data_IF_131065502838
#
_entry.id   IF_131065502838
#
_cell.length_a   1.000
_cell.length_b   1.000
_cell.length_c   1.000
_cell.angle_alpha   90.00
_cell.angle_beta   90.00
_cell.angle_gamma   90.00
#
_symmetry.space_group_name_H-M   'P 1'
#
loop_
_entity.id
_entity.type
_entity.pdbx_description
1 polymer ?
#
# COMPACT_ATOMS: atom_id res chain seq x y z
N UNK A 1 -12.40 6.51 9.74
CA UNK A 1 -13.42 6.03 10.85
C UNK A 1 -14.47 4.82 11.25
N UNK A 2 -13.81 3.57 10.53
CA UNK A 2 -14.34 2.56 10.94
C UNK A 2 -14.16 2.14 11.41
N UNK A 3 -11.95 1.77 11.59
CA UNK A 3 -11.50 1.04 11.88
C UNK A 3 -11.66 1.52 13.92
N UNK A 4 -11.86 3.00 14.22
CA UNK A 4 -12.11 3.59 15.06
C UNK A 4 -13.12 3.19 15.92
N UNK A 5 -13.76 2.55 15.68
CA UNK A 5 -15.33 2.22 16.24
C UNK A 5 -15.61 1.17 16.57
N UNK A 6 -14.63 -0.31 15.71
CA UNK A 6 -14.12 -1.36 16.04
C UNK A 6 -13.05 -1.64 16.76
N UNK A 7 -11.70 -0.52 16.96
CA UNK A 7 -11.52 -0.28 18.41
C UNK A 7 -12.20 -0.08 19.64
N UNK A 8 -12.50 1.00 19.25
CA UNK A 8 -13.68 1.60 20.49
C UNK A 8 -14.74 0.49 20.75
N UNK A 9 -14.97 -0.44 19.88
CA UNK A 9 -16.13 -1.37 20.47
C UNK A 9 -15.68 -1.89 21.02
N UNK A 10 -13.71 -3.26 20.82
CA UNK A 10 -13.19 -4.07 21.66
C UNK A 10 -12.92 -3.26 22.77
N UNK A 11 -12.63 -2.33 23.27
CA UNK A 11 -12.49 -1.51 24.35
C UNK A 11 -13.29 -2.01 25.51
N UNK A 12 -14.50 -1.46 24.85
CA UNK A 12 -15.86 -1.41 25.37
C UNK A 12 -15.86 -2.76 26.05
N UNK A 13 -16.76 -3.24 24.95
CA UNK A 13 -17.12 -5.41 25.25
C UNK A 13 -15.58 -5.35 26.18
N UNK A 14 -14.31 -5.32 26.53
CA UNK A 14 -13.76 -5.81 27.32
C UNK A 14 -13.99 -5.21 28.77
N UNK A 15 -13.93 -4.07 29.01
CA UNK A 15 -14.20 -3.27 29.98
C UNK A 15 -16.03 -4.06 30.73
N UNK A 16 -16.91 -3.79 30.07
CA UNK A 16 -18.22 -4.36 30.49
C UNK A 16 -18.06 -6.00 30.37
N UNK A 17 -16.98 -6.88 30.30
CA UNK A 17 -16.99 -8.15 30.37
C UNK A 17 -16.16 -8.37 31.60
N UNK A 18 -14.93 -7.21 31.85
CA UNK A 18 -14.14 -7.46 32.75
C UNK A 18 -14.96 -7.05 34.15
N UNK A 19 -15.96 -5.84 33.92
CA UNK A 19 -16.59 -5.57 35.24
C UNK A 19 -17.76 -6.58 35.52
N UNK A 20 -18.29 -7.82 34.43
CA UNK A 20 -19.32 -8.30 34.80
C UNK A 20 -18.74 -9.77 35.24
N UNK A 21 -17.19 -10.16 34.99
CA UNK A 21 -17.27 -11.45 35.57
C UNK A 21 -15.77 -11.02 36.89
N UNK A 22 -15.69 -9.89 37.38
CA UNK A 22 -15.44 -9.02 38.76
C UNK A 22 -13.86 -9.49 37.63
N UNK A 23 -13.25 -9.20 36.86
CA UNK A 23 -11.79 -9.36 36.52
C UNK A 23 -11.14 -8.01 36.02
N UNK A 24 -11.75 -6.91 36.20
CA UNK A 24 -10.90 -5.58 36.14
C UNK A 24 -9.37 -5.89 35.98
N UNK A 25 -8.75 -6.11 37.14
CA UNK A 25 -7.29 -5.91 37.68
C UNK A 25 -6.79 -6.39 36.20
N UNK A 26 -7.48 -7.93 35.72
CA UNK A 26 -6.65 -8.57 34.65
C UNK A 26 -7.27 -7.78 33.09
N UNK A 27 -8.06 -7.16 33.26
CA UNK A 27 -8.04 -5.95 32.30
C UNK A 27 -6.96 -4.82 32.54
N UNK A 28 -6.65 -4.40 33.90
CA UNK A 28 -5.99 -3.17 33.67
C UNK A 28 -4.41 -4.04 33.55
N UNK A 29 -4.30 -5.12 33.69
CA UNK A 29 -2.90 -5.26 33.45
C UNK A 29 -2.18 -5.68 32.27
N UNK A 30 -3.66 -6.48 31.37
CA UNK A 30 -3.54 -6.73 30.25
C UNK A 30 -3.28 -5.28 29.30
N UNK A 31 -4.19 -4.36 29.18
CA UNK A 31 -3.59 -2.89 29.27
C UNK A 31 -2.56 -2.20 28.60
N UNK A 32 -1.98 -2.13 30.17
CA UNK A 32 -0.56 -2.37 30.16
C UNK A 32 0.76 -3.20 29.46
N UNK A 33 0.51 -4.31 29.59
CA UNK A 33 1.44 -5.30 28.77
C UNK A 33 1.04 -5.34 27.03
N UNK A 34 -0.21 -4.69 26.72
CA UNK A 34 -0.44 -4.35 25.30
C UNK A 34 0.32 -3.25 25.19
N UNK A 35 0.00 -2.52 26.03
CA UNK A 35 0.85 -1.06 25.71
C UNK A 35 2.55 -1.25 25.40
N UNK A 36 2.85 -2.17 26.75
CA UNK A 36 4.43 -2.46 26.28
C UNK A 36 5.21 -2.93 25.47
N UNK A 37 4.13 -4.03 24.91
CA UNK A 37 4.08 -5.02 23.78
C UNK A 37 4.41 -3.65 22.38
N UNK A 38 3.39 -3.47 22.53
CA UNK A 38 3.13 -2.37 21.61
C UNK A 38 4.14 -1.11 21.01
N UNK A 39 5.31 -0.69 22.18
CA UNK A 39 6.13 0.10 22.03
C UNK A 39 7.47 -0.62 21.58
N UNK A 40 7.64 -1.97 22.07
CA UNK A 40 8.50 -3.06 22.00
C UNK A 40 8.55 -3.63 19.90
N UNK A 41 7.58 -3.42 19.58
CA UNK A 41 6.97 -4.01 19.09
C UNK A 41 7.14 -2.79 17.31
N UNK A 42 6.98 -1.60 18.00
CA UNK A 42 7.48 0.01 17.23
C UNK A 42 8.90 -0.35 17.39
N UNK A 43 9.27 0.01 18.39
CA UNK A 43 11.12 -0.14 18.12
C UNK A 43 11.60 -1.30 17.54
N UNK A 44 11.24 -2.49 17.41
CA UNK A 44 12.00 -3.12 16.83
C UNK A 44 11.75 -3.16 15.11
N UNK A 45 10.47 -2.35 14.86
CA UNK A 45 9.94 -2.35 13.15
C UNK A 45 10.96 -1.08 12.82
N UNK A 46 11.16 -0.08 13.45
CA UNK A 46 11.49 0.99 13.41
C UNK A 46 12.83 0.45 13.00
N UNK A 47 13.78 0.05 13.34
CA UNK A 47 14.85 -0.30 13.47
C UNK A 47 15.36 -1.18 11.68
N UNK A 48 14.21 -2.01 11.65
CA UNK A 48 14.29 -2.56 10.23
C UNK A 48 13.45 -1.92 9.01
N UNK A 49 12.53 -0.81 9.54
CA UNK A 49 12.33 0.29 8.64
C UNK A 49 13.48 1.37 7.95
N UNK A 50 14.33 1.98 8.86
CA UNK A 50 15.12 2.64 9.07
C UNK A 50 16.23 1.98 8.00
N UNK A 51 16.68 0.98 8.48
CA UNK A 51 17.77 0.11 7.48
C UNK A 51 17.56 -0.10 6.16
N UNK A 52 15.69 -0.64 5.89
CA UNK A 52 15.42 -0.88 4.41
C UNK A 52 14.85 0.20 3.77
N UNK A 53 15.07 1.42 4.17
CA UNK A 53 14.62 2.91 3.94
C UNK A 53 15.99 3.47 3.37
N UNK A 54 16.91 3.24 4.02
CA UNK A 54 18.55 3.41 3.46
C UNK A 54 19.13 2.65 2.45
N UNK A 55 18.51 1.23 2.47
CA UNK A 55 18.55 0.42 1.48
C UNK A 55 18.25 1.06 0.10
N UNK A 56 16.66 1.47 0.11
CA UNK A 56 15.98 2.00 -0.85
C UNK A 56 17.05 3.31 -1.42
N UNK A 57 16.98 4.15 -0.50
CA UNK A 57 17.69 5.87 -0.95
C UNK A 57 18.73 4.89 -1.97
N UNK A 58 19.97 4.18 -1.27
CA UNK A 58 20.86 3.89 -2.21
C UNK A 58 20.89 3.20 -3.92
N UNK A 59 19.69 2.90 -3.51
CA UNK A 59 18.84 2.00 -5.33
C UNK A 59 18.43 2.78 -5.81
N UNK A 60 17.95 4.24 -5.25
CA UNK A 60 17.33 5.48 -5.92
C UNK A 60 18.24 6.06 -6.65
N UNK A 61 19.38 6.56 -5.63
CA UNK A 61 20.57 7.30 -6.08
C UNK A 61 21.27 6.71 -6.84
N UNK A 62 21.66 5.40 -7.44
CA UNK A 62 22.13 4.62 -8.28
C UNK A 62 21.17 4.15 -9.43
N UNK A 63 20.17 5.11 -9.07
CA UNK A 63 19.35 5.50 -10.93
C UNK A 63 18.69 4.17 -11.26
N UNK A 64 18.42 2.89 -9.88
CA UNK A 64 17.80 1.57 -10.46
C UNK A 64 16.36 2.16 -10.27
N UNK A 65 15.63 2.78 -9.64
CA UNK A 65 14.19 3.49 -9.31
C UNK A 65 13.98 4.20 -11.65
N UNK A 66 15.01 5.15 -11.55
CA UNK A 66 14.66 5.53 -12.87
C UNK A 66 15.17 4.42 -14.20
N UNK A 67 15.51 3.24 -13.70
CA UNK A 67 15.79 2.27 -15.01
C UNK A 67 14.24 1.52 -14.39
N UNK A 68 14.06 1.00 -13.93
CA UNK A 68 12.54 0.58 -13.40
C UNK A 68 11.56 1.02 -14.34
N UNK A 69 11.80 2.51 -13.91
CA UNK A 69 10.80 3.75 -14.07
C UNK A 69 10.56 3.57 -16.02
N UNK A 70 11.53 3.54 -16.50
CA UNK A 70 11.88 3.67 -17.94
C UNK A 70 11.32 2.29 -18.50
N UNK A 71 11.51 0.91 -17.63
CA UNK A 71 10.69 0.02 -18.27
C UNK A 71 9.39 -0.13 -18.09
N UNK A 72 9.00 -0.18 -17.31
CA UNK A 72 7.47 0.27 -17.06
C UNK A 72 6.81 1.21 -17.86
N UNK A 73 7.41 1.70 -18.18
CA UNK A 73 6.82 3.70 -19.59
C UNK A 73 5.91 2.58 -20.68
N UNK A 74 6.60 1.69 -21.39
CA UNK A 74 5.54 1.22 -22.36
C UNK A 74 4.20 0.13 -22.13
N UNK A 75 4.64 -0.25 -21.08
CA UNK A 75 3.23 -0.96 -19.99
C UNK A 75 2.36 0.11 -19.43
N UNK A 76 3.11 1.50 -18.94
CA UNK A 76 1.79 2.14 -18.74
C UNK A 76 1.09 3.39 -19.67
N UNK A 77 1.80 3.35 -20.53
CA UNK A 77 1.56 4.17 -22.33
C UNK A 77 0.46 3.04 -22.78
N UNK A 78 0.02 1.99 -22.24
CA UNK A 78 -0.84 0.78 -22.74
C UNK A 78 -1.79 0.89 -21.88
N UNK A 79 -1.60 1.28 -20.89
CA UNK A 79 -2.83 0.91 -19.65
C UNK A 79 -3.27 2.42 -19.77
N UNK A 80 -2.63 3.44 -19.84
CA UNK A 80 -2.95 4.64 -18.98
C UNK A 80 -2.74 5.75 -20.50
N UNK A 81 -3.42 5.51 -21.71
CA UNK A 81 -2.59 6.13 -23.00
C UNK A 81 -2.83 7.68 -23.39
N UNK A 82 -3.95 8.32 -22.37
CA UNK A 82 -4.48 9.80 -22.39
C UNK A 82 -3.36 10.34 -21.59
N UNK A 83 -3.31 9.95 -20.41
CA UNK A 83 -2.70 10.48 -18.97
C UNK A 83 -1.00 10.26 -19.48
N UNK A 84 -0.54 9.24 -20.08
CA UNK A 84 0.57 9.38 -20.31
C UNK A 84 1.17 9.84 -21.92
N UNK A 85 -0.16 10.97 -22.42
CA UNK A 85 0.76 11.87 -23.51
C UNK A 85 1.47 13.16 -22.62
N UNK A 86 1.02 13.29 -21.85
CA UNK A 86 1.87 14.10 -21.03
C UNK A 86 3.34 13.67 -20.22
N UNK A 87 4.22 14.48 -20.42
CA UNK A 87 5.35 13.23 -20.25
C UNK A 87 5.87 13.36 -18.70
N UNK A 88 5.36 14.64 -18.26
CA UNK A 88 5.64 14.96 -16.40
C UNK A 88 4.18 14.32 -15.49
N UNK A 89 3.32 13.68 -16.53
CA UNK A 89 2.21 13.31 -15.64
C UNK A 89 2.88 11.63 -16.04
N UNK A 90 3.18 11.10 -17.15
CA UNK A 90 3.68 9.60 -16.98
C UNK A 90 4.90 9.49 -16.08
N UNK A 91 5.96 10.70 -16.08
CA UNK A 91 6.83 10.84 -15.34
C UNK A 91 6.47 10.48 -13.81
N UNK A 92 5.53 11.37 -13.42
CA UNK A 92 4.42 10.81 -12.22
C UNK A 92 4.59 9.47 -11.70
N UNK A 93 3.65 8.90 -12.68
CA UNK A 93 2.71 7.80 -12.74
C UNK A 93 3.82 6.82 -12.65
N UNK A 94 5.15 6.70 -13.57
CA UNK A 94 6.12 5.72 -13.17
C UNK A 94 6.61 5.69 -12.07
N UNK A 95 6.96 6.73 -11.69
CA UNK A 95 7.79 7.20 -9.92
C UNK A 95 6.94 6.69 -9.01
N UNK A 96 5.20 6.64 -9.16
CA UNK A 96 4.20 5.92 -8.47
C UNK A 96 4.65 4.56 -8.38
N UNK A 97 4.32 4.09 -9.98
CA UNK A 97 4.45 2.59 -9.97
C UNK A 97 5.97 1.70 -9.21
N UNK A 98 6.72 2.25 -9.98
CA UNK A 98 8.08 1.66 -9.10
C UNK A 98 8.39 2.27 -7.74
N UNK A 99 8.13 3.39 -6.85
CA UNK A 99 7.94 3.51 -6.00
C UNK A 99 7.20 2.22 -5.03
N UNK A 100 5.98 1.95 -5.30
CA UNK A 100 4.81 0.30 -4.93
C UNK A 100 5.46 -0.61 -5.13
N UNK A 101 5.98 -1.19 -6.43
CA UNK A 101 6.83 -2.11 -7.05
C UNK A 101 8.52 -2.24 -5.58
N UNK A 102 8.67 -1.53 -5.68
CA UNK A 102 10.24 -1.22 -4.63
C UNK A 102 9.31 -1.49 -3.41
N UNK A 103 8.06 -1.56 -2.91
CA UNK A 103 7.75 -1.48 -1.33
C UNK A 103 7.87 -0.32 -0.81
N UNK A 104 8.27 0.95 -1.52
CA UNK A 104 8.19 1.74 -0.59
C UNK A 104 6.93 3.05 -0.70
N UNK A 105 6.05 2.37 0.23
CA UNK A 105 4.89 2.78 0.90
C UNK A 105 4.83 4.35 0.61
N UNK A 106 5.78 4.54 1.90
CA UNK A 106 5.81 6.47 2.37
C UNK A 106 6.50 7.42 0.77
N UNK A 107 7.03 6.80 0.20
CA UNK A 107 7.21 7.61 -1.04
C UNK A 107 5.89 7.51 -2.13
N UNK A 108 5.48 6.11 -2.41
CA UNK A 108 4.76 6.20 -3.29
C UNK A 108 3.32 6.57 -3.17
N UNK A 109 2.87 6.74 -1.63
CA UNK A 109 1.84 7.76 -1.52
C UNK A 109 1.96 9.28 -2.01
N UNK A 110 2.68 10.12 -1.70
CA UNK A 110 2.94 11.72 -2.14
C UNK A 110 3.03 11.35 -4.11
N UNK A 111 3.84 10.32 -4.32
CA UNK A 111 3.74 10.48 -5.70
C UNK A 111 2.51 9.97 -6.69
N UNK A 112 1.58 8.78 -5.99
CA UNK A 112 0.55 8.78 -6.13
C UNK A 112 -0.58 9.58 -6.27
N UNK A 113 -0.24 10.89 -5.03
CA UNK A 113 -1.25 11.64 -4.93
C UNK A 113 -0.96 12.98 -5.97
N UNK A 114 -0.02 13.29 -6.20
CA UNK A 114 0.77 14.13 -7.57
C UNK A 114 0.11 13.49 -8.81
N UNK A 115 0.47 12.27 -9.21
CA UNK A 115 0.06 11.61 -10.51
C UNK A 115 -1.77 11.90 -10.38
N UNK A 116 -2.16 11.49 -9.66
CA UNK A 116 -3.17 11.89 -9.16
C UNK A 116 -4.14 13.15 -9.71
N UNK A 117 -3.49 13.95 -8.95
CA UNK A 117 -3.93 15.32 -9.22
C UNK A 117 -3.46 16.57 -10.50
N UNK A 118 -2.37 15.77 -11.29
CA UNK A 118 -2.18 16.16 -12.43
C UNK A 118 -3.21 15.16 -13.78
N UNK A 119 -3.69 14.23 -13.27
CA UNK A 119 -4.47 13.58 -14.41
C UNK A 119 -6.14 14.58 -13.74
N UNK A 120 -6.51 14.62 -12.64
CA UNK A 120 -7.71 14.95 -12.77
C UNK A 120 -7.67 16.41 -12.67
N UNK A 121 -7.29 17.48 -13.59
CA UNK A 121 -6.92 18.46 -13.75
C UNK A 121 -7.98 18.48 -14.87
N UNK A 122 -7.96 17.86 -15.72
CA UNK A 122 -8.82 17.43 -17.05
C UNK A 122 -10.50 16.46 -16.76
N UNK A 123 -10.68 16.35 -15.27
CA UNK A 123 -11.81 16.00 -14.86
C UNK A 123 -12.79 16.79 -14.67
N UNK A 124 -13.83 17.14 -15.59
CA UNK A 124 -14.87 18.23 -15.10
C UNK A 124 -15.95 17.39 -13.54
N UNK A 125 -15.12 17.34 -12.67
CA UNK A 125 -15.77 16.65 -11.30
C UNK A 125 -16.19 15.02 -11.06
N UNK A 126 -16.09 14.61 -12.38
CA UNK A 126 -15.96 13.12 -12.60
C UNK A 126 -14.76 12.36 -13.10
N UNK A 127 -13.93 11.75 -12.43
CA UNK A 127 -13.03 10.49 -12.58
C UNK A 127 -13.03 10.41 -13.82
N UNK A 128 -11.83 10.31 -14.12
CA UNK A 128 -11.60 9.82 -15.45
C UNK A 128 -11.31 8.25 -15.08
N UNK A 129 -11.90 6.98 -16.60
CA UNK A 129 -11.58 5.70 -16.25
C UNK A 129 -10.05 5.40 -16.08
N UNK A 130 -8.79 6.14 -16.65
CA UNK A 130 -7.31 5.76 -16.24
C UNK A 130 -7.50 6.56 -15.14
N UNK A 131 -7.93 7.58 -13.88
CA UNK A 131 -7.73 7.94 -12.91
C UNK A 131 -8.37 7.07 -11.93
N UNK A 132 -9.07 6.53 -12.38
CA UNK A 132 -9.93 5.28 -11.49
C UNK A 132 -8.67 3.75 -11.86
N UNK A 133 -8.19 3.56 -13.23
CA UNK A 133 -7.39 2.78 -12.98
C UNK A 133 -5.83 2.74 -12.08
N UNK A 134 -5.45 3.94 -12.23
CA UNK A 134 -4.65 4.42 -11.58
C UNK A 134 -4.60 3.85 -10.09
N UNK A 135 -5.86 4.36 -9.27
CA UNK A 135 -6.37 3.82 -7.92
C UNK A 135 -5.90 2.52 -7.44
N UNK A 136 -6.60 1.76 -9.01
CA UNK A 136 -6.79 0.08 -8.66
C UNK A 136 -5.53 -0.22 -8.67
N UNK A 137 -4.53 0.32 -9.52
CA UNK A 137 -3.09 -0.26 -9.52
C UNK A 137 -2.39 0.10 -8.15
N UNK A 138 -2.55 1.08 -7.47
CA UNK A 138 -2.13 1.39 -6.11
C UNK A 138 -2.70 0.60 -5.40
N UNK A 139 -4.01 0.58 -4.96
CA UNK A 139 -4.76 -0.38 -4.10
C UNK A 139 -4.42 -1.91 -4.77
N UNK A 140 -4.30 -2.17 -5.71
CA UNK A 140 -3.74 -3.96 -5.86
C UNK A 140 -2.22 -4.24 -5.19
N UNK A 141 -1.60 -2.84 -4.66
CA UNK A 141 -0.39 -3.30 -4.15
C UNK A 141 0.51 -4.22 -4.71
N UNK A 142 1.16 -4.01 -5.94
CA UNK A 142 1.92 -4.75 -6.54
C UNK A 142 3.61 -4.16 -5.60
N UNK A 143 4.32 -5.69 -4.94
CA UNK A 143 5.23 -5.68 -4.26
C UNK A 143 6.30 -6.73 -4.47
N UNK A 144 7.40 -6.05 -4.99
CA UNK A 144 8.61 -7.00 -5.49
C UNK A 144 9.30 -7.84 -3.90
N UNK A 145 8.94 -6.81 -3.26
CA UNK A 145 9.80 -6.71 -1.59
C UNK A 145 8.80 -6.19 -0.82
N UNK A 146 7.87 -7.31 0.24
CA UNK A 146 7.31 -7.12 1.01
C UNK A 146 7.81 -6.74 2.30
N UNK A 147 8.74 -5.25 2.43
CA UNK A 147 9.44 -4.96 3.73
C UNK A 147 8.92 -4.88 4.60
N UNK A 148 7.85 -4.37 4.82
CA UNK A 148 6.79 -4.37 5.71
C UNK A 148 6.28 -5.63 6.69
N UNK A 149 6.09 -6.43 5.87
CA UNK A 149 5.72 -8.09 6.47
C UNK A 149 6.82 -8.52 6.93
N UNK A 150 7.79 -8.67 5.86
CA UNK A 150 9.35 -9.08 6.21
C UNK A 150 9.72 -8.42 7.82
N UNK A 151 9.59 -6.97 7.93
CA UNK A 151 9.49 -6.50 9.82
C UNK A 151 9.12 -7.28 10.47
N UNK A 152 7.78 -7.15 10.21
CA UNK A 152 6.65 -7.51 11.32
C UNK A 152 7.60 -8.91 11.49
N UNK A 153 7.56 -9.95 10.28
CA UNK A 153 7.41 -11.33 11.06
C UNK A 153 9.26 -11.51 11.33
N UNK A 154 10.37 -10.62 11.37
CA UNK A 154 11.35 -10.48 11.42
C UNK A 154 11.07 -10.29 13.62
N UNK A 155 10.43 -8.95 13.29
CA UNK A 155 10.13 -8.51 14.95
C UNK A 155 9.28 -9.84 15.80
N UNK A 156 8.47 -10.74 15.01
CA UNK A 156 8.36 -11.42 15.50
C UNK A 156 8.74 -12.78 15.77
N UNK A 157 9.94 -13.05 15.83
CA UNK A 157 11.24 -14.03 15.81
C UNK A 157 11.08 -15.02 14.95
N UNK A 158 10.86 -14.56 13.35
CA UNK A 158 10.75 -15.58 12.04
C UNK A 158 11.89 -15.54 11.68
N UNK A 159 12.90 -16.84 11.73
CA UNK A 159 14.14 -16.81 11.12
C UNK A 159 14.41 -16.51 9.54
N UNK A 160 13.35 -16.95 9.21
CA UNK A 160 13.53 -16.46 7.88
C UNK A 160 12.45 -15.56 7.22
N UNK A 161 12.09 -14.57 7.62
CA UNK A 161 11.29 -13.33 7.00
C UNK A 161 10.64 -13.75 5.86
N UNK A 162 11.32 -13.55 4.52
CA UNK A 162 11.56 -13.35 3.18
C UNK A 162 11.21 -14.73 2.60
N UNK A 163 10.76 -15.85 3.38
CA UNK A 163 10.07 -17.02 2.67
C UNK A 163 8.16 -17.14 2.35
N UNK A 164 7.81 -15.92 2.39
CA UNK A 164 6.64 -15.65 1.98
C UNK A 164 6.86 -14.87 0.54
N UNK A 165 8.04 -14.84 -0.10
CA UNK A 165 7.90 -14.09 -1.68
C UNK A 165 7.46 -14.83 -2.85
N UNK A 166 7.29 -15.73 -2.62
CA UNK A 166 6.50 -16.58 -4.02
C UNK A 166 5.18 -16.42 -3.79
N UNK A 167 4.42 -16.22 -2.82
CA UNK A 167 3.13 -16.09 -1.95
C UNK A 167 2.86 -15.33 -2.33
N UNK A 168 2.96 -13.84 -1.87
CA UNK A 168 3.27 -12.30 -2.69
C UNK A 168 3.35 -11.89 -4.07
N UNK A 169 4.39 -12.77 -4.31
CA UNK A 169 4.23 -12.30 -5.98
C UNK A 169 3.32 -12.98 -6.75
N UNK A 170 2.56 -14.15 -5.95
CA UNK A 170 1.65 -14.99 -6.95
C UNK A 170 0.20 -13.94 -6.57
N UNK A 171 -0.04 -13.15 -5.15
CA UNK A 171 -0.59 -13.01 -4.63
C UNK A 171 -0.94 -11.28 -5.30
N UNK A 172 -0.09 -10.79 -5.53
CA UNK A 172 0.22 -9.73 -6.36
C UNK A 172 0.18 -9.45 -7.83
N UNK A 173 0.47 -10.81 -8.69
CA UNK A 173 0.18 -10.83 -9.52
C UNK A 173 -1.58 -10.89 -10.12
N UNK A 174 -2.37 -11.77 -8.98
CA UNK A 174 -3.81 -12.26 -8.90
C UNK A 174 -4.29 -11.01 -9.12
N UNK A 175 -4.06 -10.29 -7.98
CA UNK A 175 -4.63 -9.28 -7.44
C UNK A 175 -4.79 -8.23 -8.50
N UNK A 176 -3.63 -7.23 -9.03
CA UNK A 176 -3.82 -7.08 -10.19
C UNK A 176 -4.15 -7.45 -11.41
N UNK A 177 -4.61 -8.31 -11.86
CA UNK A 177 -5.43 -9.13 -13.23
C UNK A 177 -6.66 -9.17 -12.56
N UNK A 178 -7.44 -9.54 -11.29
CA UNK A 178 -8.70 -9.19 -11.09
C UNK A 178 -8.83 -7.88 -11.02
N UNK A 179 -7.84 -6.70 -10.36
CA UNK A 179 -8.27 -5.32 -10.62
C UNK A 179 -8.33 -5.01 -11.98
N UNK A 180 -7.85 -4.62 -12.89
CA UNK A 180 -7.74 -5.00 -13.96
C UNK A 180 -8.84 -5.00 -15.02
N UNK A 181 -9.14 -6.65 -14.77
CA UNK A 181 -9.86 -7.15 -15.56
C UNK A 181 -11.25 -6.36 -15.11
N UNK A 182 -11.66 -5.99 -13.82
CA UNK A 182 -12.63 -5.61 -12.83
C UNK A 182 -13.17 -3.91 -13.91
N UNK A 183 -11.88 -3.27 -13.44
CA UNK A 183 -11.83 -2.04 -13.68
C UNK A 183 -12.28 -1.66 -15.23
N UNK A 184 -11.68 -2.61 -16.08
CA UNK A 184 -12.03 -3.00 -17.84
C UNK A 184 -13.39 -2.97 -18.22
N UNK A 185 -14.46 -4.00 -16.52
CA UNK A 185 -15.49 -4.74 -17.43
C UNK A 185 -16.57 -3.34 -17.00
N UNK A 186 -16.09 -2.61 -15.43
CA UNK A 186 -16.75 -1.26 -15.30
C UNK A 186 -17.14 -0.12 -15.80
N UNK A 187 -16.06 -0.21 -16.62
CA UNK A 187 -15.81 0.98 -17.82
C UNK A 187 -16.59 0.77 -19.15
N UNK A 188 -16.44 -0.32 -19.67
CA UNK A 188 -17.40 -0.75 -20.55
C UNK A 188 -19.15 -0.79 -20.01
N UNK A 189 -19.41 -1.28 -19.32
CA UNK A 189 -20.60 -1.03 -18.38
C UNK A 189 -21.20 0.16 -18.23
N UNK A 190 -20.24 1.12 -17.90
CA UNK A 190 -20.66 2.61 -17.59
C UNK A 190 -20.99 3.17 -18.82
N UNK A 191 -20.26 3.09 -20.11
CA UNK A 191 -19.96 3.08 -21.47
C UNK A 191 -21.59 3.02 -22.25
N UNK A 192 -22.16 2.40 -21.71
CA UNK A 192 -23.53 1.42 -22.29
C UNK A 192 -24.96 2.06 -21.81
N UNK A 193 -24.50 3.07 -20.63
CA UNK A 193 -25.79 3.90 -20.49
C UNK A 193 -25.79 5.29 -20.72
N UNK A 194 -27.41 5.57 -21.77
CA UNK A 194 -26.88 7.13 -22.48
C UNK A 194 -27.24 8.17 -21.05
#
# INVERSE_FOLDING_TARGET
MAMAWVWTGMVVLSLVFGLLTGSLDAVANAALEGARSAIDLSISMAGVLCLWSGVMEVMSACGLSASLSRTFRPLLRRLLPNACRDEETLAAISANVSANLLGLGNAATPLGIRAAQRMARGCEGVASNELCLLVVLNTASIQLIPATIASVRAAAGCRTPFDILPAVWLASVLSVAAGLTAARLLSRAGRSRP
#
